data_IF_334107045335
#
_entry.id   IF_334107045335
#
_cell.length_a   1.000
_cell.length_b   1.000
_cell.length_c   1.000
_cell.angle_alpha   90.00
_cell.angle_beta   90.00
_cell.angle_gamma   90.00
#
_symmetry.space_group_name_H-M   'P 1'
#
loop_
_entity.id
_entity.type
_entity.pdbx_description
1 polymer ?
#
# COMPACT_ATOMS: atom_id res chain seq x y z
N UNK A 1 -21.17 -9.39 19.82
CA UNK A 1 -20.25 -9.05 19.73
C UNK A 1 -19.69 -10.17 20.08
N UNK A 2 -18.93 -10.98 19.37
CA UNK A 2 -17.54 -11.84 19.83
C UNK A 2 -16.05 -11.48 19.58
N UNK A 3 -15.37 -12.13 20.69
CA UNK A 3 -14.23 -12.17 20.89
C UNK A 3 -13.30 -13.35 20.56
N UNK A 4 -13.22 -13.86 19.95
CA UNK A 4 -11.47 -14.35 19.99
C UNK A 4 -9.90 -14.47 20.06
N UNK A 5 -9.70 -14.98 21.14
CA UNK A 5 -8.30 -14.55 21.50
C UNK A 5 -7.69 -15.87 22.07
N UNK A 6 -6.55 -15.88 20.78
CA UNK A 6 -5.73 -16.70 20.86
C UNK A 6 -3.74 -16.64 21.35
N UNK A 7 -3.75 -16.62 22.40
CA UNK A 7 -2.59 -16.32 22.69
C UNK A 7 -1.43 -17.24 22.76
N UNK A 8 -0.14 -17.59 22.35
CA UNK A 8 1.15 -18.45 22.57
C UNK A 8 2.31 -17.88 23.09
N UNK A 9 2.81 -17.96 24.52
CA UNK A 9 4.34 -17.82 24.96
C UNK A 9 3.75 -16.41 25.60
N UNK A 10 4.81 -16.11 26.55
CA UNK A 10 4.89 -15.32 27.68
C UNK A 10 5.36 -13.63 27.31
N UNK A 11 4.16 -12.87 27.41
CA UNK A 11 4.23 -11.57 27.32
C UNK A 11 3.53 -10.49 26.42
N UNK A 12 2.66 -11.38 25.65
CA UNK A 12 1.66 -11.13 24.35
C UNK A 12 0.89 -10.18 25.32
N UNK A 13 0.28 -8.96 24.50
CA UNK A 13 -0.87 -8.11 25.11
C UNK A 13 -1.75 -8.03 23.84
N UNK A 14 -3.39 -8.44 24.42
CA UNK A 14 -3.78 -7.71 23.50
C UNK A 14 -5.10 -6.93 24.26
N UNK A 15 -5.48 -5.79 24.09
CA UNK A 15 -6.23 -4.94 23.98
C UNK A 15 -7.64 -5.03 23.12
N UNK A 16 -8.88 -5.43 23.33
CA UNK A 16 -10.10 -5.14 22.57
C UNK A 16 -11.18 -4.64 23.16
N UNK A 17 -11.30 -3.47 22.76
CA UNK A 17 -13.01 -2.92 23.07
C UNK A 17 -13.86 -2.97 21.67
N UNK A 18 -15.21 -3.23 22.09
CA UNK A 18 -15.99 -3.74 21.01
C UNK A 18 -17.23 -2.86 21.93
N UNK A 19 -17.88 -1.26 21.16
CA UNK A 19 -18.90 -1.09 21.36
C UNK A 19 -19.64 -0.94 20.23
N UNK A 20 -21.52 -1.52 20.48
CA UNK A 20 -22.37 -1.65 19.61
C UNK A 20 -22.87 -3.00 19.11
N UNK A 21 -23.34 -3.64 18.06
CA UNK A 21 -24.03 -4.50 18.31
C UNK A 21 -23.08 -5.76 16.64
N UNK A 22 -23.21 -7.01 17.04
CA UNK A 22 -22.68 -7.87 16.05
C UNK A 22 -21.17 -7.90 15.45
N UNK A 23 -20.32 -7.07 16.44
CA UNK A 23 -18.76 -6.73 16.40
C UNK A 23 -18.15 -8.29 16.40
N UNK A 24 -17.18 -8.33 15.47
CA UNK A 24 -16.31 -9.73 15.41
C UNK A 24 -14.96 -9.61 15.45
N UNK A 25 -14.44 -9.84 16.47
CA UNK A 25 -12.90 -9.92 16.62
C UNK A 25 -11.92 -10.84 16.85
N UNK A 26 -11.40 -11.26 15.92
CA UNK A 26 -10.32 -12.56 16.41
C UNK A 26 -8.46 -12.27 16.44
N UNK A 27 -8.17 -12.57 17.61
CA UNK A 27 -7.19 -11.96 17.98
C UNK A 27 -5.92 -13.19 17.98
N UNK A 28 -5.15 -13.65 17.01
CA UNK A 28 -4.13 -14.57 17.53
C UNK A 28 -2.97 -14.50 17.47
N UNK A 29 -2.35 -14.14 18.49
CA UNK A 29 -0.54 -14.21 18.73
C UNK A 29 -0.35 -15.79 19.08
N UNK A 30 0.62 -15.99 17.91
CA UNK A 30 1.69 -17.58 18.25
C UNK A 30 2.77 -17.54 17.67
N UNK A 31 3.63 -18.37 18.51
CA UNK A 31 4.75 -18.65 18.11
C UNK A 31 5.21 -19.79 18.34
N UNK A 32 5.87 -20.20 17.35
CA UNK A 32 6.02 -22.19 17.43
C UNK A 32 7.75 -21.65 17.46
N UNK A 33 8.10 -22.91 18.36
CA UNK A 33 9.22 -23.28 18.56
C UNK A 33 10.36 -22.81 19.87
N UNK A 34 9.51 -22.50 20.77
CA UNK A 34 10.34 -22.42 22.14
C UNK A 34 11.85 -21.99 22.06
N UNK A 35 11.66 -20.69 22.79
CA UNK A 35 12.94 -19.98 23.34
C UNK A 35 12.96 -18.72 23.14
N UNK A 36 12.26 -17.68 22.82
CA UNK A 36 12.31 -15.92 22.89
C UNK A 36 10.94 -15.68 23.32
N UNK A 37 10.72 -14.78 24.83
CA UNK A 37 9.87 -13.95 25.39
C UNK A 37 8.90 -12.84 23.94
N UNK A 38 8.17 -13.19 22.37
CA UNK A 38 7.84 -12.42 21.77
C UNK A 38 6.49 -11.72 23.24
N UNK A 39 6.92 -10.36 22.77
CA UNK A 39 5.54 -9.39 23.18
C UNK A 39 4.66 -8.97 22.41
N UNK A 40 3.78 -9.21 21.65
CA UNK A 40 3.24 -9.13 20.36
C UNK A 40 2.20 -8.05 21.19
N UNK A 41 2.03 -7.17 20.82
CA UNK A 41 0.86 -6.29 21.43
C UNK A 41 0.00 -5.73 20.31
N UNK A 42 -1.35 -6.17 20.43
CA UNK A 42 -2.66 -5.75 19.91
C UNK A 42 -3.27 -4.97 20.64
N UNK A 43 -4.02 -3.70 20.07
CA UNK A 43 -5.05 -2.40 20.34
C UNK A 43 -6.04 -2.77 19.35
N UNK A 44 -7.30 -3.24 19.93
CA UNK A 44 -8.42 -3.03 18.82
C UNK A 44 -9.31 -2.36 19.19
N UNK A 45 -9.56 -1.33 19.13
CA UNK A 45 -10.91 -0.23 19.33
C UNK A 45 -12.32 -0.66 18.05
N UNK A 46 -13.49 -1.28 18.57
CA UNK A 46 -14.62 -1.63 17.13
C UNK A 46 -15.61 -0.33 18.08
N UNK A 47 -16.29 0.21 17.18
CA UNK A 47 -17.22 1.62 17.53
C UNK A 47 -18.66 0.68 16.41
N UNK A 48 -19.39 0.84 16.65
CA UNK A 48 -20.50 0.79 15.61
C UNK A 48 -21.38 -0.80 15.42
N UNK A 49 -21.73 -0.97 14.42
CA UNK A 49 -22.04 -2.15 14.29
C UNK A 49 -21.42 -3.29 13.05
N UNK A 50 -21.42 -4.76 13.10
CA UNK A 50 -20.98 -5.58 12.43
C UNK A 50 -19.51 -5.53 11.80
N UNK A 51 -18.96 -4.62 12.29
CA UNK A 51 -17.59 -4.50 12.01
C UNK A 51 -16.87 -5.76 12.53
N UNK A 52 -15.99 -6.57 11.18
CA UNK A 52 -14.92 -7.64 11.47
C UNK A 52 -13.20 -7.20 11.76
N UNK A 53 -12.85 -7.68 12.99
CA UNK A 53 -10.79 -7.51 12.50
C UNK A 53 -11.03 -9.33 12.74
N UNK A 54 -9.71 -9.66 12.10
CA UNK A 54 -8.63 -10.50 12.20
C UNK A 54 -7.35 -10.03 12.05
N UNK A 55 -6.64 -10.35 14.01
CA UNK A 55 -5.28 -10.35 13.81
C UNK A 55 -4.44 -11.50 13.84
N UNK A 56 -3.56 -11.39 12.94
CA UNK A 56 -2.57 -12.91 13.14
C UNK A 56 -1.39 -12.36 13.56
N UNK A 57 -0.52 -12.83 14.70
CA UNK A 57 0.92 -12.57 15.00
C UNK A 57 1.92 -13.88 14.79
N UNK A 58 2.79 -13.90 14.06
CA UNK A 58 3.54 -14.67 14.61
C UNK A 58 3.70 -15.93 13.22
N UNK A 59 5.04 -16.55 13.23
CA UNK A 59 5.16 -17.59 12.66
C UNK A 59 6.66 -17.80 12.99
N UNK A 60 6.69 -19.51 12.73
CA UNK A 60 8.30 -20.01 12.86
C UNK A 60 9.58 -19.73 12.72
N UNK A 61 10.14 -19.42 13.59
CA UNK A 61 11.84 -19.35 13.70
C UNK A 61 12.68 -18.13 13.25
N UNK A 62 13.42 -17.90 14.11
CA UNK A 62 14.83 -16.74 14.47
C UNK A 62 14.53 -15.98 16.12
N UNK A 63 15.29 -15.29 15.86
CA UNK A 63 15.54 -14.55 17.14
C UNK A 63 14.40 -13.47 16.91
N UNK A 64 13.58 -13.39 17.78
CA UNK A 64 12.21 -12.18 17.46
C UNK A 64 12.43 -11.24 18.34
N UNK A 65 11.81 -9.85 17.80
CA UNK A 65 11.44 -9.10 18.48
C UNK A 65 9.54 -8.59 18.70
N UNK A 66 9.15 -7.62 19.03
CA UNK A 66 7.77 -7.67 19.10
C UNK A 66 7.04 -6.85 18.13
N UNK A 67 6.10 -7.72 17.44
CA UNK A 67 4.91 -7.07 16.46
C UNK A 67 3.83 -6.25 17.61
N UNK A 68 3.79 -4.74 16.55
CA UNK A 68 2.36 -4.08 17.18
C UNK A 68 0.99 -4.29 16.24
N UNK A 69 0.48 -4.60 16.58
CA UNK A 69 -0.89 -4.06 15.51
C UNK A 69 -1.65 -2.77 16.48
N UNK A 70 -2.02 -2.09 16.04
CA UNK A 70 -3.20 -0.72 16.35
C UNK A 70 -4.36 -0.89 15.54
N UNK A 71 -5.61 -0.96 15.53
CA UNK A 71 -6.58 -1.24 14.57
C UNK A 71 -7.66 -0.55 16.03
N UNK A 72 -8.13 0.85 14.72
CA UNK A 72 -9.69 1.83 15.29
C UNK A 72 -10.15 1.50 13.86
N UNK A 73 -11.92 1.20 14.69
CA UNK A 73 -13.29 1.44 13.55
C UNK A 73 -13.81 1.55 14.25
N UNK A 74 -14.66 2.87 13.21
CA UNK A 74 -15.56 3.75 13.51
C UNK A 74 -16.62 3.75 12.84
N UNK A 75 -17.97 3.32 12.60
CA UNK A 75 -18.92 2.99 11.64
C UNK A 75 -19.60 1.47 11.28
N UNK A 76 -20.43 1.13 10.37
CA UNK A 76 -20.79 0.01 10.09
C UNK A 76 -20.29 -1.04 9.14
N UNK A 77 -20.37 -2.28 9.81
CA UNK A 77 -20.19 -3.11 8.73
C UNK A 77 -18.53 -3.27 8.04
N UNK A 78 -17.43 -2.62 8.29
CA UNK A 78 -16.32 -2.29 8.26
C UNK A 78 -15.46 -3.83 8.78
N UNK A 79 -14.42 -3.86 7.74
CA UNK A 79 -13.01 -5.00 7.66
C UNK A 79 -11.83 -4.70 7.85
N UNK A 80 -11.36 -5.53 8.88
CA UNK A 80 -9.87 -5.12 8.85
C UNK A 80 -9.00 -6.94 9.18
N UNK A 81 -8.14 -7.30 8.30
CA UNK A 81 -6.80 -8.06 7.96
C UNK A 81 -5.55 -7.53 8.65
N UNK A 82 -5.29 -8.31 9.25
CA UNK A 82 -3.52 -7.60 9.67
C UNK A 82 -2.76 -8.77 10.17
N UNK A 83 -2.10 -9.62 9.31
CA UNK A 83 -1.05 -10.50 9.32
C UNK A 83 -0.19 -10.29 9.37
N UNK A 84 1.17 -10.17 10.39
CA UNK A 84 2.43 -10.39 10.75
C UNK A 84 3.09 -11.56 11.10
N UNK A 85 3.90 -11.69 10.27
CA UNK A 85 4.27 -12.99 10.46
C UNK A 85 6.24 -12.79 11.36
N UNK A 86 6.72 -12.31 10.87
CA UNK A 86 8.21 -11.95 11.90
C UNK A 86 8.61 -10.64 12.02
N UNK A 87 9.84 -10.50 12.46
CA UNK A 87 9.78 -9.45 13.93
C UNK A 87 9.81 -7.65 13.77
N UNK A 88 10.03 -7.24 15.13
CA UNK A 88 9.37 -5.50 15.33
C UNK A 88 8.47 -4.95 14.15
N UNK A 89 7.75 -5.51 13.73
CA UNK A 89 6.34 -4.58 12.45
C UNK A 89 5.59 -3.67 13.64
N UNK A 90 4.98 -2.58 12.69
CA UNK A 90 4.63 -1.91 13.00
C UNK A 90 3.14 -1.96 12.26
N UNK A 91 1.85 -2.25 12.40
CA UNK A 91 1.17 -2.04 11.74
C UNK A 91 -0.10 -0.82 12.17
N UNK A 92 -0.67 0.16 11.88
CA UNK A 92 -1.77 1.10 12.12
C UNK A 92 -2.50 0.84 10.85
N UNK A 93 -4.12 1.04 11.43
CA UNK A 93 -5.09 0.66 11.24
C UNK A 93 -6.47 1.38 11.74
N UNK A 94 -6.68 2.50 10.79
CA UNK A 94 -7.87 3.62 11.62
C UNK A 94 -8.77 3.34 10.16
N UNK A 95 -10.26 3.45 10.43
CA UNK A 95 -11.21 3.33 9.69
C UNK A 95 -12.40 4.09 9.99
N UNK A 96 -13.13 5.35 9.27
CA UNK A 96 -13.90 6.23 9.87
C UNK A 96 -14.98 5.90 9.17
N UNK A 97 -16.15 5.39 8.77
CA UNK A 97 -17.21 5.31 8.38
C UNK A 97 -18.15 3.96 7.95
N UNK A 98 -18.66 3.54 6.93
CA UNK A 98 -19.15 2.23 6.49
C UNK A 98 -18.34 1.48 5.84
N UNK A 99 -18.67 -0.27 5.69
CA UNK A 99 -17.84 -0.43 4.36
C UNK A 99 -16.94 -0.56 3.86
N UNK A 100 -15.58 0.07 4.84
CA UNK A 100 -14.58 -0.23 4.39
C UNK A 100 -13.79 -1.17 4.78
N UNK A 101 -12.69 -1.88 4.08
CA UNK A 101 -12.10 -2.68 4.10
C UNK A 101 -10.02 -2.20 3.98
N UNK A 102 -9.39 -3.14 4.84
CA UNK A 102 -7.86 -3.34 4.76
C UNK A 102 -7.36 -4.35 5.02
N UNK A 103 -6.88 -4.99 4.08
CA UNK A 103 -5.85 -6.30 4.27
C UNK A 103 -4.20 -5.88 4.47
N UNK A 104 -3.78 -6.18 5.18
CA UNK A 104 -2.14 -5.91 5.37
C UNK A 104 -1.41 -7.49 5.54
N UNK A 105 -0.97 -7.58 4.99
CA UNK A 105 -0.30 -9.26 4.87
C UNK A 105 1.32 -8.21 4.71
N UNK A 106 2.36 -8.84 5.99
CA UNK A 106 3.39 -8.29 6.41
C UNK A 106 3.99 -9.26 6.75
N UNK A 107 5.32 -9.86 5.65
CA UNK A 107 6.55 -10.81 6.21
C UNK A 107 7.56 -10.09 6.27
N UNK A 108 8.44 -10.31 7.33
CA UNK A 108 9.87 -10.19 7.46
C UNK A 108 10.31 -9.10 9.13
N UNK A 109 11.15 -8.71 9.11
CA UNK A 109 11.05 -7.50 9.94
C UNK A 109 11.02 -5.99 9.92
N UNK A 110 10.91 -5.24 10.90
CA UNK A 110 11.12 -4.03 10.87
C UNK A 110 10.01 -2.94 9.41
N UNK A 111 8.78 -3.38 9.49
CA UNK A 111 7.97 -2.79 8.56
C UNK A 111 6.85 -2.33 9.05
N UNK A 112 7.35 -0.63 8.33
CA UNK A 112 5.95 0.03 9.10
C UNK A 112 4.67 0.30 8.18
N UNK A 113 3.80 -0.41 9.02
CA UNK A 113 2.41 0.01 7.56
C UNK A 113 1.69 1.07 8.55
N UNK A 114 1.01 2.40 7.67
CA UNK A 114 -0.01 2.89 8.78
C UNK A 114 -1.42 3.58 7.30
N UNK A 115 -2.05 2.66 7.74
CA UNK A 115 -3.23 2.98 6.68
C UNK A 115 -4.84 3.62 7.68
N UNK A 116 -5.02 4.83 6.91
CA UNK A 116 -6.11 5.61 7.28
C UNK A 116 -7.31 5.50 6.33
N UNK A 117 -8.68 5.06 6.62
CA UNK A 117 -9.28 5.11 5.76
C UNK A 117 -10.57 6.21 6.14
N UNK A 118 -11.39 7.18 5.40
CA UNK A 118 -12.48 8.03 6.20
C UNK A 118 -13.03 7.97 5.08
N UNK A 119 -14.31 7.48 5.64
CA UNK A 119 -15.52 8.23 3.94
C UNK A 119 -16.59 6.20 3.91
N UNK A 120 -16.81 6.17 3.31
CA UNK A 120 -17.69 4.59 2.55
C UNK A 120 -16.94 3.77 2.15
N UNK A 121 -16.90 2.67 1.88
CA UNK A 121 -16.59 1.37 0.84
C UNK A 121 -15.18 1.63 0.41
N UNK A 122 -14.00 2.20 1.47
CA UNK A 122 -12.95 2.44 0.52
C UNK A 122 -12.31 0.92 1.16
N UNK A 123 -10.94 0.57 0.16
CA UNK A 123 -10.52 -0.71 0.12
C UNK A 123 -9.02 -0.31 0.08
N UNK A 124 -8.32 -1.13 0.84
CA UNK A 124 -6.65 -0.98 0.94
C UNK A 124 -6.14 -2.58 1.13
N UNK A 125 -5.19 -2.70 0.19
CA UNK A 125 -4.55 -3.98 -0.31
C UNK A 125 -3.19 -3.51 0.17
N UNK A 126 -2.46 -4.50 1.27
CA UNK A 126 -0.83 -4.28 1.33
C UNK A 126 -0.70 -5.26 1.63
N UNK A 127 0.87 -6.11 0.91
CA UNK A 127 1.43 -6.99 0.87
C UNK A 127 2.84 -7.05 0.67
N UNK A 128 3.24 -7.04 1.64
CA UNK A 128 4.58 -6.94 1.95
C UNK A 128 5.43 -8.03 2.08
N UNK A 129 6.24 -9.04 1.42
CA UNK A 129 7.52 -9.79 1.97
C UNK A 129 6.60 -11.26 1.87
N UNK A 130 5.59 -11.43 0.90
CA UNK A 130 4.72 -12.51 0.75
C UNK A 130 5.50 -13.62 -0.09
N UNK A 131 6.75 -13.45 -0.45
CA UNK A 131 6.84 -14.44 -1.78
C UNK A 131 9.16 -14.09 -1.22
N UNK A 132 9.60 -13.41 -0.13
CA UNK A 132 10.88 -13.59 -0.21
C UNK A 132 11.63 -12.69 0.98
N UNK A 133 11.05 -12.47 2.46
CA UNK A 133 11.42 -11.42 3.08
C UNK A 133 11.75 -10.06 1.99
N UNK A 134 10.64 -8.95 3.88
CA UNK A 134 10.75 -7.91 3.29
C UNK A 134 11.25 -7.50 4.78
N UNK A 135 12.74 -6.63 4.92
CA UNK A 135 12.57 -5.74 5.90
C UNK A 135 12.67 -4.34 5.51
N UNK A 136 12.46 -3.77 6.35
CA UNK A 136 12.34 -2.30 6.60
C UNK A 136 11.59 -1.45 5.48
N UNK A 137 10.44 -2.01 5.05
CA UNK A 137 9.36 -1.22 4.43
C UNK A 137 8.51 -0.38 5.02
N UNK A 138 8.62 0.66 4.15
CA UNK A 138 7.57 1.84 4.93
C UNK A 138 6.58 1.59 3.97
N UNK A 139 5.20 1.87 4.09
CA UNK A 139 3.37 1.68 3.42
C UNK A 139 2.80 2.61 4.30
N UNK A 140 2.60 3.67 3.62
CA UNK A 140 1.80 5.14 4.47
C UNK A 140 0.78 5.10 3.08
N UNK A 141 -0.76 4.89 3.71
CA UNK A 141 -2.09 5.00 2.96
C UNK A 141 -3.20 6.22 3.87
N UNK A 142 -3.50 7.60 3.13
CA UNK A 142 -4.64 7.76 3.69
C UNK A 142 -5.28 8.43 1.99
N UNK A 143 -6.89 7.76 2.54
CA UNK A 143 -7.97 7.90 1.72
C UNK A 143 -9.11 8.90 2.15
N UNK A 144 -9.18 10.14 1.62
CA UNK A 144 -10.74 10.58 2.39
C UNK A 144 -11.35 10.83 0.98
N UNK A 145 -12.78 10.30 1.26
CA UNK A 145 -13.83 9.99 0.06
C UNK A 145 -14.38 8.33 0.25
N UNK A 146 -14.79 8.15 -0.94
CA UNK A 146 -15.73 6.57 -0.90
C UNK A 146 -15.59 6.23 -2.21
N UNK A 147 -15.25 5.16 -2.04
CA UNK A 147 -14.99 3.80 -3.24
C UNK A 147 -13.57 4.22 -3.32
N UNK A 148 -12.40 4.68 -3.06
CA UNK A 148 -11.16 4.32 -3.11
C UNK A 148 -10.75 3.25 -2.85
N UNK A 149 -9.37 2.60 -3.84
CA UNK A 149 -8.88 1.51 -3.75
C UNK A 149 -7.61 1.47 -4.50
N UNK A 150 -7.09 1.14 -3.44
CA UNK A 150 -5.24 1.00 -3.15
C UNK A 150 -4.77 -0.42 -3.35
N UNK A 151 -3.56 -0.63 -3.94
CA UNK A 151 -2.91 -2.06 -3.82
C UNK A 151 -1.56 -1.73 -3.63
N UNK A 152 -0.65 -2.35 -2.92
CA UNK A 152 0.80 -1.97 -2.64
C UNK A 152 1.29 -3.42 -2.90
N UNK A 153 2.01 -4.01 -3.36
CA UNK A 153 2.66 -5.34 -3.35
C UNK A 153 4.36 -5.31 -3.67
N UNK A 154 4.38 -5.75 -2.25
CA UNK A 154 6.09 -5.78 -2.53
C UNK A 154 6.58 -7.03 -2.52
N UNK A 155 7.39 -7.37 -3.38
CA UNK A 155 8.03 -8.62 -3.29
C UNK A 155 9.15 -8.52 -3.12
N UNK A 156 10.16 -9.47 -2.24
CA UNK A 156 11.75 -9.26 -1.92
C UNK A 156 12.20 -8.26 -2.23
N UNK A 157 11.87 -7.45 -1.32
CA UNK A 157 11.89 -5.72 -1.59
C UNK A 157 12.49 -5.55 -0.06
N UNK A 158 13.36 -4.54 0.53
CA UNK A 158 13.87 -4.29 1.06
C UNK A 158 14.05 -2.59 1.36
N UNK A 159 13.96 -1.91 2.67
CA UNK A 159 13.62 -0.67 2.37
C UNK A 159 12.59 0.20 1.46
N UNK A 160 12.02 -0.71 0.82
CA UNK A 160 10.72 0.37 -0.11
C UNK A 160 9.92 1.65 1.00
N UNK A 161 9.27 2.47 0.47
CA UNK A 161 8.44 3.18 0.99
C UNK A 161 7.26 3.98 -0.39
N UNK A 162 6.39 2.90 0.41
CA UNK A 162 5.05 3.75 -0.83
C UNK A 162 4.35 4.51 0.29
N UNK A 163 4.09 5.74 -0.53
CA UNK A 163 2.95 6.71 0.32
C UNK A 163 1.93 7.24 -0.67
N UNK A 164 0.99 7.07 -0.11
CA UNK A 164 -0.41 7.80 -0.71
C UNK A 164 -1.65 8.29 -0.25
N UNK A 165 -1.88 9.41 -0.68
CA UNK A 165 -2.77 10.42 -0.36
C UNK A 165 -4.13 10.33 -1.72
N UNK A 166 -4.96 9.79 -1.59
CA UNK A 166 -6.15 9.74 -2.14
C UNK A 166 -7.13 11.06 -1.38
N UNK A 167 -7.75 12.24 -2.12
CA UNK A 167 -8.77 12.46 -1.83
C UNK A 167 -10.27 13.00 -3.36
N UNK A 168 -11.04 12.53 -2.48
CA UNK A 168 -12.07 12.28 -3.53
C UNK A 168 -12.80 10.71 -3.92
N UNK A 169 -13.58 10.59 -4.65
CA UNK A 169 -14.10 9.64 -4.98
C UNK A 169 -13.50 8.79 -5.80
N UNK A 170 -13.98 7.24 -6.07
CA UNK A 170 -14.05 6.20 -7.14
C UNK A 170 -12.36 6.21 -7.66
N UNK A 171 -11.21 6.58 -7.01
CA UNK A 171 -10.05 6.50 -7.29
C UNK A 171 -9.44 5.04 -6.87
N UNK A 172 -8.21 4.47 -7.96
CA UNK A 172 -8.11 3.53 -8.24
C UNK A 172 -6.60 3.34 -8.46
N UNK A 173 -5.42 3.36 -7.60
CA UNK A 173 -4.07 2.76 -7.88
C UNK A 173 -3.74 1.35 -7.43
N UNK A 174 -2.54 1.05 -8.24
CA UNK A 174 -1.62 -0.07 -8.18
C UNK A 174 -0.48 0.09 -7.90
N UNK A 175 0.04 -0.68 -7.00
CA UNK A 175 2.03 -0.44 -6.91
C UNK A 175 2.18 -2.20 -6.95
N UNK A 176 3.27 -2.78 -8.02
CA UNK A 176 3.90 -3.55 -7.80
C UNK A 176 5.21 -3.16 -7.62
N UNK A 177 5.60 -3.96 -6.68
CA UNK A 177 7.54 -3.31 -6.21
C UNK A 177 7.82 -4.54 -6.52
N UNK A 178 9.27 -4.24 -7.17
CA UNK A 178 10.34 -5.81 -6.68
C UNK A 178 11.56 -5.22 -6.87
N UNK A 179 12.30 -5.26 -5.98
CA UNK A 179 14.09 -4.58 -5.58
C UNK A 179 14.18 -4.07 -4.55
N UNK A 180 14.99 -3.41 -4.34
CA UNK A 180 15.10 -2.61 -3.10
C UNK A 180 14.99 -0.86 -3.31
N UNK A 181 14.73 -0.33 -2.01
CA UNK A 181 14.98 1.00 -1.99
C UNK A 181 14.29 1.89 -2.84
N UNK A 182 13.06 1.37 -3.30
CA UNK A 182 12.16 2.29 -3.99
C UNK A 182 11.57 3.18 -3.23
N UNK A 183 11.27 3.73 -3.70
CA UNK A 183 10.32 5.45 -3.40
C UNK A 183 9.11 5.35 -4.29
N UNK A 184 8.40 5.70 -3.77
CA UNK A 184 6.37 5.83 -4.32
C UNK A 184 5.90 6.98 -3.80
N UNK A 185 5.51 8.10 -4.38
CA UNK A 185 4.52 8.96 -4.15
C UNK A 185 3.46 9.05 -4.30
N UNK A 186 2.38 9.10 -4.14
CA UNK A 186 1.00 9.28 -4.52
C UNK A 186 0.13 10.50 -4.04
N UNK A 187 -0.30 11.32 -4.58
CA UNK A 187 -1.19 12.17 -4.76
C UNK A 187 -2.06 12.26 -5.39
N UNK A 188 -3.78 12.39 -4.88
CA UNK A 188 -4.56 12.24 -5.52
C UNK A 188 -5.94 13.80 -4.92
N UNK A 189 -6.18 14.52 -5.94
CA UNK A 189 -7.49 15.27 -5.44
C UNK A 189 -8.22 15.25 -6.26
N UNK A 190 -9.39 14.70 -6.37
CA UNK A 190 -10.46 14.48 -7.00
C UNK A 190 -11.10 12.80 -7.95
N UNK A 191 -11.51 13.04 -8.19
CA UNK A 191 -12.57 12.25 -8.72
C UNK A 191 -12.34 10.69 -9.39
N UNK A 192 -12.39 9.99 -9.68
CA UNK A 192 -12.13 8.43 -10.75
C UNK A 192 -11.06 8.31 -11.33
N UNK A 193 -9.64 8.88 -10.84
CA UNK A 193 -8.46 8.79 -10.94
C UNK A 193 -7.86 7.10 -10.96
N UNK A 194 -7.08 7.07 -12.13
CA UNK A 194 -6.86 5.37 -11.99
C UNK A 194 -5.11 5.30 -12.31
N UNK A 195 -4.83 4.32 -11.69
CA UNK A 195 -3.28 3.88 -12.01
C UNK A 195 -2.69 2.37 -11.78
N UNK A 196 -1.50 2.36 -12.28
CA UNK A 196 -1.20 0.96 -12.14
C UNK A 196 0.65 1.18 -12.86
N UNK A 197 1.19 0.79 -11.89
CA UNK A 197 2.49 0.53 -11.97
C UNK A 197 3.33 -0.51 -11.37
N UNK A 198 4.39 -0.45 -11.95
CA UNK A 198 5.43 -1.71 -11.57
C UNK A 198 6.82 -1.26 -12.28
N UNK A 199 7.58 -2.06 -10.90
CA UNK A 199 9.34 -1.98 -10.77
C UNK A 199 9.85 -3.29 -11.30
N UNK A 200 10.52 -3.77 -12.15
CA UNK A 200 10.93 -4.95 -12.04
C UNK A 200 9.99 -6.12 -12.83
N UNK A 201 9.25 -5.76 -13.75
CA UNK A 201 8.11 -7.45 -14.11
C UNK A 201 9.16 -8.43 -14.94
N UNK A 202 10.39 -8.20 -15.21
CA UNK A 202 10.94 -9.15 -15.75
C UNK A 202 12.33 -10.10 -14.73
N UNK A 203 11.96 -11.32 -14.29
CA UNK A 203 13.07 -12.04 -13.58
C UNK A 203 14.35 -12.11 -14.35
N UNK A 204 15.33 -11.99 -14.11
CA UNK A 204 15.53 -12.06 -13.10
C UNK A 204 15.89 -10.67 -12.38
N UNK A 205 15.85 -9.09 -12.87
CA UNK A 205 15.87 -8.76 -12.65
C UNK A 205 15.66 -7.84 -11.26
N UNK A 206 15.94 -6.72 -10.53
CA UNK A 206 15.60 -6.22 -9.48
C UNK A 206 15.34 -4.89 -10.01
N UNK A 207 14.96 -4.29 -9.82
CA UNK A 207 14.96 -2.07 -9.81
C UNK A 207 14.85 -1.96 -8.64
N UNK A 208 16.00 -1.29 -8.50
CA UNK A 208 16.51 -0.52 -7.14
C UNK A 208 16.48 0.94 -7.48
N UNK A 209 16.33 1.23 -6.16
CA UNK A 209 16.76 2.93 -5.86
C UNK A 209 15.61 3.54 -7.08
N UNK A 210 14.92 3.60 -7.22
CA UNK A 210 13.90 4.11 -8.45
C UNK A 210 12.44 4.82 -7.55
N UNK A 211 12.41 5.62 -8.01
CA UNK A 211 11.66 6.87 -7.32
C UNK A 211 10.52 7.40 -8.90
N UNK A 212 9.34 7.01 -8.13
CA UNK A 212 7.99 7.34 -9.03
C UNK A 212 7.30 8.56 -7.75
N UNK A 213 7.06 9.20 -8.51
CA UNK A 213 6.22 10.88 -7.81
C UNK A 213 4.83 10.82 -8.96
N UNK A 214 3.71 10.68 -8.49
CA UNK A 214 2.33 10.87 -9.04
C UNK A 214 1.76 12.15 -8.35
N UNK A 215 1.36 12.69 -8.92
CA UNK A 215 -0.02 14.02 -8.79
C UNK A 215 -1.00 14.35 -9.56
N UNK A 216 -2.26 13.89 -9.51
CA UNK A 216 -2.90 14.05 -10.25
C UNK A 216 -4.30 14.64 -9.46
N UNK A 217 -4.62 16.12 -9.90
CA UNK A 217 -5.45 17.08 -9.65
C UNK A 217 -6.82 16.83 -10.70
N UNK A 218 -8.02 16.48 -10.48
CA UNK A 218 -9.26 16.71 -11.05
C UNK A 218 -9.77 15.42 -11.42
N UNK A 219 -10.48 14.72 -12.71
CA UNK A 219 -11.05 13.67 -12.58
C UNK A 219 -11.10 13.13 -14.04
N UNK A 220 -10.89 11.52 -13.56
CA UNK A 220 -10.72 10.58 -15.06
C UNK A 220 -9.53 10.51 -15.44
N UNK A 221 -8.42 10.69 -14.68
CA UNK A 221 -6.87 11.04 -15.13
C UNK A 221 -6.61 9.28 -15.05
N UNK A 222 -6.02 8.74 -15.61
CA UNK A 222 -4.83 7.57 -16.22
C UNK A 222 -3.47 7.91 -15.84
N UNK A 223 -3.05 6.93 -15.35
CA UNK A 223 -1.56 7.03 -15.31
C UNK A 223 -1.11 5.47 -15.13
N UNK A 224 0.06 5.00 -15.84
CA UNK A 224 0.57 3.17 -16.13
C UNK A 224 1.86 3.28 -16.62
N UNK A 225 3.10 2.25 -15.90
CA UNK A 225 4.01 2.43 -16.09
C UNK A 225 4.60 1.60 -15.65
N UNK A 226 6.09 0.91 -16.20
CA UNK A 226 6.51 0.21 -15.75
C UNK A 226 8.55 0.54 -15.77
N UNK A 227 9.10 0.43 -14.98
CA UNK A 227 10.39 0.48 -14.61
C UNK A 227 11.03 -0.76 -14.77
N UNK A 228 11.98 -0.94 -15.39
CA UNK A 228 12.73 -2.00 -15.75
C UNK A 228 14.20 -1.63 -15.55
N UNK A 229 14.97 -1.27 -14.70
CA UNK A 229 16.63 -0.80 -14.28
C UNK A 229 16.78 -0.53 -13.31
N UNK A 230 17.71 0.23 -12.68
CA UNK A 230 18.10 1.04 -11.44
C UNK A 230 18.17 2.50 -11.26
N UNK A 231 17.77 3.15 -10.51
CA UNK A 231 17.75 4.23 -10.23
C UNK A 231 17.08 5.37 -11.35
N UNK A 232 16.38 4.77 -11.78
CA UNK A 232 15.10 5.89 -12.55
C UNK A 232 14.12 6.73 -11.71
N UNK A 233 13.61 7.46 -12.14
CA UNK A 233 13.33 8.89 -11.69
C UNK A 233 11.89 9.00 -12.95
N UNK A 234 10.84 8.64 -11.92
CA UNK A 234 9.59 9.17 -12.66
C UNK A 234 8.37 10.12 -11.87
N UNK A 235 8.39 11.46 -13.06
CA UNK A 235 7.62 12.45 -12.16
C UNK A 235 6.88 12.60 -12.86
N UNK A 236 5.29 12.34 -12.86
CA UNK A 236 3.85 13.05 -13.61
C UNK A 236 3.11 13.83 -12.53
N UNK A 237 2.80 14.72 -13.15
CA UNK A 237 1.78 16.02 -12.86
C UNK A 237 0.86 15.54 -14.04
N UNK A 238 -0.72 15.27 -13.50
CA UNK A 238 -1.59 15.39 -14.52
C UNK A 238 -2.55 16.69 -13.43
N UNK A 239 -2.84 18.02 -14.10
CA UNK A 239 -4.15 18.48 -14.02
C UNK A 239 -5.43 18.82 -15.03
N UNK A 240 -6.58 18.51 -14.35
CA UNK A 240 -7.95 18.67 -15.57
C UNK A 240 -8.49 17.06 -15.49
N UNK A 241 -9.47 17.13 -16.74
CA UNK A 241 -10.13 15.87 -16.99
C UNK A 241 -9.54 14.98 -18.25
N UNK A 242 -9.37 13.67 -17.98
CA UNK A 242 -9.04 12.70 -19.05
C UNK A 242 -7.82 12.36 -19.68
N UNK A 243 -6.97 12.82 -18.50
CA UNK A 243 -5.32 12.71 -19.17
C UNK A 243 -5.19 11.67 -19.27
N UNK A 244 -4.26 11.07 -19.72
CA UNK A 244 -3.49 9.80 -20.26
C UNK A 244 -2.07 9.27 -19.63
N UNK A 245 -1.34 8.93 -19.52
CA UNK A 245 -0.03 8.50 -19.60
C UNK A 245 -0.29 6.99 -19.65
N UNK A 246 -0.51 6.34 -20.83
CA UNK A 246 -0.63 4.97 -21.23
C UNK A 246 -1.71 4.87 -22.51
N UNK A 247 -2.05 3.77 -22.60
CA UNK A 247 -3.53 3.36 -23.95
C UNK A 247 -4.50 2.85 -23.10
N UNK A 248 -4.05 2.50 -21.63
CA UNK A 248 -5.65 2.21 -20.43
C UNK A 248 -4.57 2.27 -19.35
N UNK A 249 -5.14 2.39 -18.32
CA UNK A 249 -5.20 2.76 -17.07
C UNK A 249 -4.26 0.91 -16.00
N UNK A 250 -4.66 -0.06 -16.72
CA UNK A 250 -4.73 -1.68 -16.50
C UNK A 250 -3.77 -1.86 -17.46
N UNK A 251 -3.08 -1.24 -18.78
CA UNK A 251 -1.65 -1.62 -19.15
C UNK A 251 -0.93 -0.56 -18.54
N UNK A 252 0.34 -1.19 -18.55
CA UNK A 252 1.68 -0.34 -17.86
C UNK A 252 2.67 0.30 -18.87
N UNK A 253 1.70 0.63 -20.34
CA UNK A 253 2.58 1.00 -21.02
C UNK A 253 2.98 2.76 -21.48
N UNK A 254 2.44 3.60 -20.15
CA UNK A 254 2.41 4.87 -20.66
C UNK A 254 3.71 5.13 -20.55
N UNK A 255 4.50 5.09 -19.28
CA UNK A 255 6.11 4.98 -19.39
C UNK A 255 6.81 3.45 -19.15
N UNK A 256 7.41 3.56 -20.02
CA UNK A 256 8.34 2.07 -20.33
C UNK A 256 9.89 2.33 -19.97
N UNK A 257 10.39 1.95 -19.44
CA UNK A 257 11.60 2.37 -18.92
C UNK A 257 12.68 0.94 -18.92
N UNK A 258 13.49 0.56 -19.84
CA UNK A 258 14.58 -0.30 -20.15
C UNK A 258 16.00 0.18 -19.87
N UNK A 259 16.38 0.11 -18.35
CA UNK A 259 17.87 0.60 -18.55
C UNK A 259 18.05 1.62 -16.74
N UNK A 260 19.00 1.95 -16.76
CA UNK A 260 19.32 2.59 -15.56
C UNK A 260 19.67 4.10 -15.29
N UNK A 261 19.14 4.91 -14.52
CA UNK A 261 19.43 6.39 -14.53
C UNK A 261 18.59 7.15 -15.38
N UNK A 262 17.52 6.76 -15.83
CA UNK A 262 17.39 7.96 -16.64
C UNK A 262 15.68 8.42 -15.98
N UNK A 263 15.53 9.52 -16.41
CA UNK A 263 14.39 10.51 -15.81
C UNK A 263 13.60 10.32 -16.89
N UNK A 264 12.32 10.54 -16.56
CA UNK A 264 10.79 10.73 -17.40
C UNK A 264 9.79 11.77 -16.39
N UNK A 265 9.51 12.93 -16.81
CA UNK A 265 8.79 14.32 -15.91
C UNK A 265 7.98 14.12 -17.62
N UNK A 266 6.44 13.77 -16.88
CA UNK A 266 5.20 14.22 -17.84
C UNK A 266 4.31 15.50 -17.06
N UNK A 267 4.04 16.40 -17.71
CA UNK A 267 3.25 17.59 -17.23
C UNK A 267 1.94 17.69 -18.33
N UNK A 268 0.63 17.10 -17.76
CA UNK A 268 -0.32 17.21 -18.55
C UNK A 268 -1.80 18.31 -17.74
N UNK A 269 -1.62 19.29 -19.05
CA UNK A 269 -2.46 20.54 -17.82
C UNK A 269 -3.55 20.52 -18.86
N UNK A 270 -5.03 20.60 -18.03
CA UNK A 270 -6.17 20.71 -19.46
C UNK A 270 -6.89 19.64 -19.72
N UNK A 271 -7.62 19.05 -20.59
CA UNK A 271 -8.12 18.02 -21.16
C UNK A 271 -7.50 17.06 -22.33
N UNK A 272 -7.88 15.87 -21.92
CA UNK A 272 -7.49 14.89 -23.35
C UNK A 272 -6.18 14.60 -23.83
N UNK A 273 -5.48 14.96 -22.84
CA UNK A 273 -3.76 14.84 -22.85
C UNK A 273 -3.54 13.29 -23.00
N UNK A 274 -2.85 12.97 -23.93
CA UNK A 274 -1.98 11.76 -23.80
C UNK A 274 -0.69 11.19 -23.97
N UNK A 275 0.32 10.82 -23.38
CA UNK A 275 1.76 10.03 -24.13
C UNK A 275 1.76 8.61 -23.66
N UNK A 276 2.91 8.57 -24.31
CA UNK A 276 3.87 7.20 -24.34
C UNK A 276 4.99 7.52 -24.52
N UNK A 277 5.88 6.52 -23.40
CA UNK A 277 7.29 6.88 -23.23
C UNK A 277 7.55 6.02 -22.78
N UNK A 278 8.39 5.60 -24.30
CA UNK A 278 9.40 4.21 -24.38
C UNK A 278 11.08 4.91 -24.16
N UNK A 279 11.85 4.44 -22.87
CA UNK A 279 13.11 4.65 -23.09
C UNK A 279 13.90 3.40 -22.62
N UNK A 280 14.81 3.91 -23.51
CA UNK A 280 15.85 2.59 -23.53
C UNK A 280 17.49 2.88 -23.24
N UNK A 281 18.26 2.48 -22.94
CA UNK A 281 19.74 2.71 -22.28
C UNK A 281 19.53 3.62 -20.81
N UNK A 282 20.90 3.69 -20.70
CA UNK A 282 21.06 4.37 -19.72
C UNK A 282 21.35 6.27 -19.64
N UNK A 283 20.93 6.85 -18.66
CA UNK A 283 21.44 8.00 -18.31
C UNK A 283 20.30 9.34 -19.91
N UNK A 284 19.16 8.74 -19.58
CA UNK A 284 18.10 9.27 -20.72
C UNK A 284 17.30 10.26 -19.68
N UNK A 285 16.69 11.84 -20.68
CA UNK A 285 15.88 12.34 -19.88
C UNK A 285 14.68 12.63 -20.74
N UNK A 286 13.75 11.85 -20.52
CA UNK A 286 12.40 12.53 -21.21
C UNK A 286 11.33 13.82 -21.11
N UNK A 287 11.12 14.77 -21.56
CA UNK A 287 10.01 15.74 -20.68
C UNK A 287 8.71 15.73 -21.66
N UNK A 288 7.53 15.33 -21.32
CA UNK A 288 6.35 15.62 -21.93
C UNK A 288 5.65 17.15 -21.34
N UNK A 289 4.93 17.99 -22.00
CA UNK A 289 4.33 18.88 -21.77
C UNK A 289 3.24 19.16 -22.84
N UNK A 290 1.94 18.92 -22.45
CA UNK A 290 0.91 19.39 -22.67
C UNK A 290 -0.48 19.99 -22.29
N UNK A 291 -0.68 21.00 -23.16
CA UNK A 291 -1.56 22.22 -22.26
C UNK A 291 -2.76 22.94 -23.23
N UNK A 292 -3.66 22.56 -22.47
CA UNK A 292 -5.05 23.81 -23.36
C UNK A 292 -5.80 24.84 -22.39
#
# INVERSE_FOLDING_TARGET
NTMGLFQNNQKNMAYVQQIGNNNDADVAQVAFGGAIPVANRTDLDQIGDGNRTEVVQGISGGNHEANTATISITGDDNGNAANGAAGDDWMTMEQYGDLNDIDVTVVGDRNDVDVIQTGDENDVLVQAGVYGGADANAVSFDQDGNNNYLEAKLVSAEGNTVNGAQTGDDNFYRFGIKGDNNAVNLTIDGNDNRGSWGFASVFPEQADGNTLDINVVGSGNDTAGEVDGDNNDVDIEQNGTGNEVGTDWYIRDGVDILGDSNTVIINQSGNDHSSLNTVTGNGNTTTVTQGN
#
